data_IF_437895104471
#
_entry.id   IF_437895104471
#
_cell.length_a   1.000
_cell.length_b   1.000
_cell.length_c   1.000
_cell.angle_alpha   90.00
_cell.angle_beta   90.00
_cell.angle_gamma   90.00
#
_symmetry.space_group_name_H-M   'P 1'
#
loop_
_entity.id
_entity.type
_entity.pdbx_description
1 polymer ?
#
# COMPACT_ATOMS: atom_id res chain seq x y z
N UNK A 1 5.11 -5.24 -12.90
CA UNK A 1 4.21 -5.11 -13.68
C UNK A 1 4.46 -3.47 -14.25
N UNK A 2 4.86 -3.08 -15.49
CA UNK A 2 4.98 -1.80 -16.20
C UNK A 2 3.91 -1.71 -17.68
N UNK A 3 3.38 -0.31 -17.67
CA UNK A 3 2.27 -0.12 -18.48
C UNK A 3 3.22 0.75 -19.22
N UNK A 4 3.23 1.34 -20.28
CA UNK A 4 3.60 2.52 -21.72
C UNK A 4 2.75 2.87 -22.11
N UNK A 5 2.03 4.24 -22.14
CA UNK A 5 1.21 4.49 -23.25
C UNK A 5 1.70 5.81 -23.74
N UNK A 6 1.51 6.31 -24.91
CA UNK A 6 1.75 7.48 -26.09
C UNK A 6 0.88 7.45 -27.06
N UNK A 7 1.58 8.36 -27.96
CA UNK A 7 1.19 8.72 -29.25
C UNK A 7 1.65 8.54 -30.38
N UNK A 8 1.36 7.84 -31.44
CA UNK A 8 2.37 7.06 -32.74
C UNK A 8 1.48 5.76 -33.18
N UNK A 9 2.07 5.58 -34.20
CA UNK A 9 2.12 4.22 -34.56
C UNK A 9 1.89 3.09 -33.97
N UNK A 10 0.98 2.02 -33.95
CA UNK A 10 1.29 1.08 -33.45
C UNK A 10 2.63 0.18 -33.06
N UNK A 11 3.18 -0.08 -31.79
CA UNK A 11 3.81 -0.70 -31.73
C UNK A 11 5.38 0.58 -31.56
N UNK A 12 5.24 1.62 -31.51
CA UNK A 12 6.01 2.93 -31.58
C UNK A 12 6.95 2.67 -30.48
N UNK A 13 6.69 2.09 -29.23
CA UNK A 13 7.14 2.36 -27.57
C UNK A 13 7.60 0.93 -28.01
N UNK A 14 7.10 0.05 -28.46
CA UNK A 14 7.98 -1.69 -27.86
C UNK A 14 9.37 -1.36 -28.12
N UNK A 15 10.50 -0.87 -29.04
CA UNK A 15 11.90 -0.59 -28.53
C UNK A 15 12.03 -0.46 -27.46
N UNK A 16 11.44 0.68 -26.80
CA UNK A 16 11.68 1.41 -26.21
C UNK A 16 11.72 0.09 -24.17
N UNK A 17 10.08 -0.07 -24.46
CA UNK A 17 10.40 -1.46 -23.14
C UNK A 17 11.18 -2.38 -23.66
N UNK A 18 11.52 -2.76 -24.77
CA UNK A 18 12.14 -3.97 -24.95
C UNK A 18 13.77 -3.21 -24.81
N UNK A 19 14.34 -2.58 -24.75
CA UNK A 19 15.51 -2.03 -24.12
C UNK A 19 15.21 -1.78 -22.56
N UNK A 20 14.55 -1.73 -22.20
CA UNK A 20 14.68 -1.33 -20.51
C UNK A 20 14.33 -2.57 -19.79
N UNK A 21 13.76 -3.69 -20.64
CA UNK A 21 14.06 -5.27 -19.94
C UNK A 21 15.07 -5.66 -20.25
N UNK A 22 15.69 -5.55 -21.66
CA UNK A 22 16.86 -5.68 -22.03
C UNK A 22 18.25 -5.47 -20.66
N UNK A 23 18.36 -3.98 -20.85
CA UNK A 23 18.93 -3.59 -19.50
C UNK A 23 18.93 -4.05 -17.85
N UNK A 24 17.65 -4.20 -17.70
CA UNK A 24 17.46 -5.33 -16.55
C UNK A 24 17.81 -6.65 -16.52
N UNK A 25 17.94 -6.81 -17.82
CA UNK A 25 18.32 -8.45 -17.74
C UNK A 25 19.69 -8.63 -17.62
N UNK A 26 20.78 -7.79 -18.07
CA UNK A 26 21.97 -7.51 -18.54
C UNK A 26 22.68 -7.04 -17.19
N UNK A 27 21.82 -6.39 -16.24
CA UNK A 27 22.22 -6.16 -14.55
C UNK A 27 21.85 -6.83 -13.86
N UNK A 28 20.78 -8.02 -14.31
CA UNK A 28 20.36 -9.15 -13.22
C UNK A 28 19.69 -8.81 -12.22
N UNK A 29 19.39 -7.36 -12.47
CA UNK A 29 18.17 -7.44 -11.75
C UNK A 29 16.72 -7.15 -11.99
N UNK A 30 16.90 -8.16 -13.62
CA UNK A 30 15.37 -8.69 -13.73
C UNK A 30 16.30 -10.37 -14.34
N UNK A 31 15.55 -11.72 -13.66
CA UNK A 31 15.62 -12.87 -13.75
C UNK A 31 14.64 -13.31 -15.32
N UNK A 32 13.48 -13.09 -14.97
CA UNK A 32 12.59 -13.52 -16.74
C UNK A 32 11.71 -11.88 -16.91
N UNK A 33 11.20 -12.14 -18.51
CA UNK A 33 10.57 -10.98 -18.73
C UNK A 33 9.44 -11.47 -19.20
N UNK A 34 8.65 -11.00 -19.60
CA UNK A 34 6.98 -11.22 -20.45
C UNK A 34 6.88 -10.10 -20.86
N UNK A 35 6.74 -9.68 -22.28
CA UNK A 35 6.17 -8.53 -22.86
C UNK A 35 4.60 -9.23 -23.79
N UNK A 36 3.36 -8.53 -23.03
CA UNK A 36 2.48 -8.62 -24.14
C UNK A 36 2.28 -8.63 -25.45
N UNK A 37 2.37 -9.35 -26.03
CA UNK A 37 1.95 -9.05 -27.91
C UNK A 37 0.88 -8.38 -28.41
N UNK A 38 -0.30 -9.02 -27.08
CA UNK A 38 -2.00 -8.22 -27.76
C UNK A 38 -2.70 -7.64 -26.37
N UNK A 39 -3.71 -6.97 -26.58
CA UNK A 39 -4.30 -6.29 -25.69
C UNK A 39 -5.28 -7.77 -24.41
N UNK A 40 -4.84 -9.14 -25.44
CA UNK A 40 -5.81 -10.10 -24.41
C UNK A 40 -4.89 -10.49 -23.18
N UNK A 41 -3.76 -10.86 -23.75
CA UNK A 41 -2.06 -10.79 -22.70
C UNK A 41 -2.26 -9.71 -21.95
N UNK A 42 -2.07 -8.75 -22.25
CA UNK A 42 -1.95 -7.00 -21.44
C UNK A 42 -3.27 -7.11 -20.28
N UNK A 43 -4.28 -7.48 -20.59
CA UNK A 43 -5.13 -7.71 -19.59
C UNK A 43 -4.98 -9.12 -18.80
N UNK A 44 -4.43 -10.25 -19.00
CA UNK A 44 -4.13 -11.54 -18.16
C UNK A 44 -3.28 -10.68 -17.45
N UNK A 45 -2.15 -10.45 -18.22
CA UNK A 45 -1.01 -9.56 -17.16
C UNK A 45 -1.21 -8.37 -15.79
N UNK A 46 -2.60 -8.02 -16.23
CA UNK A 46 -3.17 -6.73 -15.60
C UNK A 46 -4.13 -7.56 -14.20
N UNK A 47 -4.99 -8.64 -14.75
CA UNK A 47 -5.78 -9.03 -13.58
C UNK A 47 -4.57 -9.82 -12.80
N UNK A 48 -3.20 -10.26 -12.83
CA UNK A 48 -2.38 -10.62 -11.75
C UNK A 48 -2.48 -9.58 -10.79
N UNK A 49 -2.45 -8.79 -10.93
CA UNK A 49 -2.21 -7.15 -10.51
C UNK A 49 -3.45 -6.70 -9.43
N UNK A 50 -4.79 -6.80 -10.00
CA UNK A 50 -5.75 -6.67 -9.65
C UNK A 50 -6.56 -7.40 -8.74
N UNK A 51 -6.43 -8.75 -8.89
CA UNK A 51 -6.60 -9.83 -8.50
C UNK A 51 -6.40 -10.65 -6.86
N UNK A 52 -5.24 -9.51 -6.50
CA UNK A 52 -4.33 -9.85 -5.25
C UNK A 52 -5.46 -9.50 -4.09
N UNK A 53 -5.91 -8.22 -3.98
CA UNK A 53 -7.02 -8.27 -3.08
C UNK A 53 -8.29 -9.12 -2.86
N UNK A 54 -8.29 -9.61 -3.77
CA UNK A 54 -9.75 -10.86 -4.14
C UNK A 54 -8.98 -11.87 -3.41
N UNK A 55 -7.47 -12.35 -3.94
CA UNK A 55 -7.09 -13.74 -3.29
C UNK A 55 -6.71 -13.52 -1.80
N UNK A 56 -6.24 -12.54 -1.55
CA UNK A 56 -6.38 -12.17 0.11
C UNK A 56 -7.07 -12.67 0.87
N UNK A 57 -8.34 -12.44 0.24
CA UNK A 57 -9.70 -13.05 1.11
C UNK A 57 -10.00 -13.99 1.45
N UNK A 58 -9.08 -15.07 0.60
CA UNK A 58 -9.64 -16.31 0.55
C UNK A 58 -8.23 -17.22 1.38
N UNK A 59 -7.03 -16.17 1.75
CA UNK A 59 -6.05 -16.60 2.77
C UNK A 59 -6.13 -16.73 3.99
N UNK A 60 -7.41 -16.02 4.35
CA UNK A 60 -8.03 -15.45 5.99
C UNK A 60 -8.01 -14.39 5.96
N UNK A 61 -7.98 -14.24 7.64
CA UNK A 61 -7.79 -12.45 8.18
C UNK A 61 -5.94 -12.17 7.43
N UNK A 62 -6.70 -10.83 7.46
CA UNK A 62 -5.49 -9.71 7.28
C UNK A 62 -5.51 -8.50 7.99
N UNK A 63 -4.65 -7.51 7.93
CA UNK A 63 -4.78 -6.12 8.70
C UNK A 63 -4.35 -5.68 7.47
N UNK A 64 -5.35 -4.82 6.87
CA UNK A 64 -4.90 -3.90 5.65
C UNK A 64 -4.44 -2.94 5.58
N UNK A 65 -3.49 -2.01 5.50
CA UNK A 65 -2.70 -1.15 5.49
C UNK A 65 -2.49 -0.23 3.84
N UNK A 66 -2.69 1.36 4.07
CA UNK A 66 -2.74 1.59 2.98
C UNK A 66 -1.77 2.83 3.30
N UNK A 67 -0.42 2.45 2.93
CA UNK A 67 0.50 3.48 3.59
C UNK A 67 1.65 4.16 2.47
N UNK A 68 2.38 5.13 2.59
CA UNK A 68 3.52 5.43 1.94
C UNK A 68 4.69 5.94 2.73
N UNK A 69 5.86 6.18 1.51
CA UNK A 69 7.21 6.68 2.11
C UNK A 69 7.91 6.85 1.19
N UNK A 70 8.98 7.34 1.06
CA UNK A 70 9.66 8.07 0.16
C UNK A 70 10.58 7.09 -0.84
N UNK A 71 10.85 6.74 -1.97
CA UNK A 71 11.00 5.81 -3.04
C UNK A 71 11.76 5.11 -2.23
N UNK A 72 13.03 5.91 -2.25
CA UNK A 72 14.21 5.29 -1.23
C UNK A 72 14.16 4.68 0.13
N UNK A 73 12.95 4.98 0.46
CA UNK A 73 13.12 4.05 1.74
C UNK A 73 11.51 2.64 1.79
N UNK A 74 11.44 2.31 0.61
CA UNK A 74 10.69 0.91 0.41
C UNK A 74 11.01 -0.33 0.80
N UNK A 75 12.05 -0.10 0.28
CA UNK A 75 12.81 -1.65 0.79
C UNK A 75 13.10 -1.85 2.45
N UNK A 76 13.91 -0.63 2.98
CA UNK A 76 13.67 -0.46 4.30
C UNK A 76 12.55 -0.76 5.04
N UNK A 77 11.74 -0.06 4.97
CA UNK A 77 10.26 0.02 5.24
C UNK A 77 9.81 -1.60 5.00
N UNK A 78 9.78 -2.85 4.54
CA UNK A 78 9.49 -3.56 4.17
C UNK A 78 9.83 -4.68 5.24
N UNK A 79 11.64 -4.35 4.93
CA UNK A 79 12.67 -5.76 5.90
C UNK A 79 12.13 -4.97 7.06
N UNK A 80 12.17 -3.73 7.40
CA UNK A 80 12.00 -3.52 9.25
C UNK A 80 10.14 -3.92 9.20
N UNK A 81 9.73 -3.47 8.48
CA UNK A 81 8.08 -4.43 9.23
C UNK A 81 7.93 -5.59 9.03
N UNK A 82 8.76 -6.61 7.99
CA UNK A 82 8.39 -7.98 8.19
C UNK A 82 9.25 -7.98 9.08
N UNK A 83 10.59 -8.24 10.24
CA UNK A 83 11.22 -8.35 10.97
C UNK A 83 10.36 -8.12 12.68
N UNK A 84 9.62 -6.83 12.62
CA UNK A 84 9.04 -6.72 13.74
C UNK A 84 7.82 -7.29 13.88
N UNK A 85 7.05 -7.18 12.64
CA UNK A 85 5.67 -8.52 12.54
C UNK A 85 5.99 -9.91 13.14
N UNK A 86 7.22 -10.30 12.18
CA UNK A 86 7.40 -12.07 12.28
C UNK A 86 7.74 -11.75 13.81
N UNK A 87 8.43 -11.05 14.54
CA UNK A 87 9.29 -11.22 16.43
C UNK A 87 8.19 -11.13 16.65
N UNK A 88 6.61 -10.09 16.84
CA UNK A 88 5.29 -10.07 17.75
C UNK A 88 4.54 -11.28 17.56
N UNK A 89 4.40 -11.85 15.80
CA UNK A 89 3.61 -12.78 15.34
C UNK A 89 4.53 -13.54 14.71
N UNK A 90 4.93 -14.67 14.74
CA UNK A 90 5.73 -15.80 14.82
C UNK A 90 5.33 -16.94 13.43
N UNK A 91 5.51 -16.42 12.00
CA UNK A 91 5.02 -17.52 11.00
C UNK A 91 3.66 -16.45 10.23
N UNK A 92 3.27 -14.89 10.86
CA UNK A 92 2.60 -14.00 9.87
C UNK A 92 2.88 -13.99 8.33
N UNK A 93 2.05 -13.86 7.50
CA UNK A 93 2.42 -13.65 6.01
C UNK A 93 2.53 -12.37 5.99
N UNK A 94 3.67 -11.57 5.38
CA UNK A 94 3.06 -10.03 5.08
C UNK A 94 3.17 -10.08 3.59
N UNK A 95 2.13 -9.57 3.18
CA UNK A 95 1.72 -9.63 1.75
C UNK A 95 1.95 -8.24 1.33
N UNK A 96 2.96 -7.85 0.68
CA UNK A 96 3.12 -6.59 0.15
C UNK A 96 3.30 -6.24 -1.48
N UNK A 97 2.27 -5.06 -1.87
CA UNK A 97 2.27 -4.79 -3.62
C UNK A 97 1.90 -3.09 -3.39
N UNK A 98 1.83 -2.29 -4.53
CA UNK A 98 1.31 -1.71 -4.69
C UNK A 98 1.87 -0.39 -5.82
N UNK A 99 1.95 0.78 -5.96
CA UNK A 99 2.19 1.89 -6.83
C UNK A 99 3.61 2.35 -6.32
N UNK A 100 4.80 1.46 -6.99
CA UNK A 100 5.94 1.68 -6.77
C UNK A 100 6.28 3.09 -6.92
N UNK A 101 5.95 3.82 -8.13
CA UNK A 101 6.19 5.07 -8.77
C UNK A 101 6.01 6.09 -8.13
N UNK A 102 5.34 6.15 -7.02
CA UNK A 102 4.84 7.04 -6.44
C UNK A 102 5.08 7.00 -4.82
N UNK A 103 5.32 5.72 -4.57
CA UNK A 103 5.83 4.98 -3.00
C UNK A 103 5.02 4.80 -2.41
N UNK A 104 3.46 4.76 -2.76
CA UNK A 104 2.65 3.85 -1.86
C UNK A 104 2.20 2.28 -1.60
N UNK A 105 2.29 1.59 -0.94
CA UNK A 105 2.57 0.73 -0.38
C UNK A 105 1.18 -0.21 0.27
N UNK A 106 0.34 -1.25 -0.45
CA UNK A 106 -0.30 -1.60 0.25
C UNK A 106 0.17 -3.04 0.74
N UNK A 107 0.36 -2.74 2.80
CA UNK A 107 0.93 -3.60 3.43
C UNK A 107 0.22 -4.44 4.11
N UNK A 108 -0.23 -5.54 3.81
CA UNK A 108 -1.21 -6.01 4.19
C UNK A 108 -0.57 -7.69 4.93
N UNK A 109 -0.49 -8.17 6.47
CA UNK A 109 0.23 -8.84 7.57
C UNK A 109 -1.47 -9.58 7.47
N UNK A 110 -1.14 -11.03 7.05
CA UNK A 110 -2.39 -11.85 7.18
C UNK A 110 -1.72 -12.58 8.05
N UNK A 111 -2.71 -13.93 8.61
CA UNK A 111 -2.56 -14.92 9.58
C UNK A 111 -1.66 -15.49 9.45
N UNK A 112 -1.24 -16.49 10.43
CA UNK A 112 -0.20 -17.62 9.98
C UNK A 112 -0.95 -18.59 9.95
N UNK A 113 -0.81 -19.82 9.07
CA UNK A 113 -1.49 -20.77 8.84
C UNK A 113 -1.76 -21.78 9.67
N UNK A 114 -1.07 -21.83 10.51
CA UNK A 114 -1.39 -22.47 11.68
C UNK A 114 -2.32 -21.76 13.21
N UNK A 115 -2.76 -20.89 12.54
CA UNK A 115 -3.65 -20.19 13.57
C UNK A 115 -5.12 -20.31 13.17
N UNK A 116 -5.66 -21.81 13.52
CA UNK A 116 -7.32 -22.05 13.89
C UNK A 116 -7.74 -21.72 14.77
N UNK A 117 -8.53 -20.60 14.87
CA UNK A 117 -9.44 -20.15 15.92
C UNK A 117 -9.28 -19.08 16.50
N UNK A 118 -7.72 -18.14 16.61
CA UNK A 118 -7.58 -17.49 17.13
C UNK A 118 -7.88 -16.31 15.98
N UNK A 119 -8.56 -14.97 17.13
CA UNK A 119 -9.25 -13.50 15.81
C UNK A 119 -7.91 -12.94 15.74
N UNK A 120 -7.17 -13.13 14.53
CA UNK A 120 -6.26 -11.77 14.26
C UNK A 120 -6.53 -10.58 13.98
N UNK A 121 -7.55 -10.46 13.97
CA UNK A 121 -8.40 -9.73 14.28
C UNK A 121 -8.32 -8.79 15.24
N UNK A 122 -8.44 -9.13 16.22
CA UNK A 122 -8.27 -8.59 17.67
C UNK A 122 -6.99 -7.89 17.98
N UNK A 123 -6.10 -8.22 16.68
CA UNK A 123 -4.70 -7.86 16.66
C UNK A 123 -4.29 -6.39 16.19
N UNK A 124 -5.78 -6.08 15.51
CA UNK A 124 -5.64 -4.87 14.65
C UNK A 124 -5.15 -3.89 15.05
N UNK A 125 -5.37 -3.51 16.44
CA UNK A 125 -4.77 -1.83 16.74
C UNK A 125 -2.66 -2.38 17.11
N UNK A 126 -3.05 -3.13 17.45
CA UNK A 126 -0.92 -3.28 17.84
C UNK A 126 -0.29 -3.56 16.64
N UNK A 127 -0.82 -4.77 15.76
CA UNK A 127 -0.36 -4.63 13.79
C UNK A 127 -0.13 -3.03 13.34
N UNK A 128 -1.36 -2.36 13.40
CA UNK A 128 -1.65 -1.29 13.45
C UNK A 128 -0.64 -0.53 13.78
N UNK A 129 0.22 -0.39 15.00
CA UNK A 129 0.97 0.69 15.78
C UNK A 129 2.09 0.16 15.09
N UNK A 130 2.67 -0.65 15.03
CA UNK A 130 4.04 -1.74 14.40
C UNK A 130 4.21 -1.10 12.73
N UNK A 131 2.99 -1.06 12.32
CA UNK A 131 3.53 -0.42 10.80
C UNK A 131 3.37 0.49 10.60
N UNK A 132 2.37 1.47 11.67
CA UNK A 132 2.31 2.96 11.20
C UNK A 132 3.42 3.98 12.29
N UNK A 133 4.19 3.32 13.06
CA UNK A 133 5.01 3.78 13.59
C UNK A 133 6.13 3.91 12.89
N UNK A 134 6.37 3.18 12.38
CA UNK A 134 7.69 2.74 10.94
C UNK A 134 7.06 3.79 10.12
N UNK A 135 6.28 4.01 9.68
CA UNK A 135 5.98 4.65 8.20
C UNK A 135 5.96 5.79 8.72
N UNK A 136 5.76 6.76 9.99
CA UNK A 136 6.12 8.10 10.53
C UNK A 136 7.36 8.11 10.60
N UNK A 137 8.26 7.16 11.54
CA UNK A 137 9.80 7.42 11.54
C UNK A 137 10.44 7.94 10.36
N UNK A 138 9.76 6.64 9.13
CA UNK A 138 10.59 6.82 7.58
C UNK A 138 9.78 8.44 6.89
N UNK A 139 9.74 9.15 7.60
CA UNK A 139 8.53 10.34 7.35
C UNK A 139 7.33 10.42 5.87
N UNK A 140 6.57 9.07 6.11
CA UNK A 140 5.83 8.79 5.60
C UNK A 140 4.27 8.62 5.49
N UNK A 141 3.74 8.61 4.83
CA UNK A 141 2.21 8.39 5.10
C UNK A 141 1.32 7.08 5.55
N UNK A 142 0.70 7.16 6.87
CA UNK A 142 -0.43 6.23 6.88
C UNK A 142 -1.76 5.96 6.15
N UNK A 143 -2.27 6.89 5.14
CA UNK A 143 -2.85 6.51 5.09
C UNK A 143 -2.56 7.59 2.75
N UNK A 144 -2.36 6.54 1.90
CA UNK A 144 -2.06 7.28 0.88
C UNK A 144 -2.87 7.61 -0.32
N UNK A 145 -4.09 6.59 -0.25
CA UNK A 145 -4.95 6.90 -1.28
C UNK A 145 -6.38 6.93 -0.99
N UNK A 146 -6.59 6.05 0.36
CA UNK A 146 -7.84 5.54 0.89
C UNK A 146 -8.31 6.72 1.76
N UNK A 147 -7.85 7.34 2.19
CA UNK A 147 -7.81 8.36 3.19
C UNK A 147 -8.00 8.28 5.16
N UNK A 148 -8.78 8.76 5.59
CA UNK A 148 -8.98 8.83 7.13
C UNK A 148 -10.35 8.28 7.95
N UNK A 149 -11.20 8.55 6.73
CA UNK A 149 -12.43 8.18 7.03
C UNK A 149 -13.05 8.15 8.64
N UNK A 150 -13.34 7.39 9.30
CA UNK A 150 -13.55 6.77 10.64
C UNK A 150 -12.65 6.04 11.21
N UNK A 151 -11.98 5.36 10.21
CA UNK A 151 -11.55 4.16 10.62
C UNK A 151 -10.04 4.64 11.37
N UNK A 152 -9.80 5.46 10.72
CA UNK A 152 -7.90 6.42 10.75
C UNK A 152 -8.28 7.22 11.78
N UNK A 153 -9.28 7.91 11.76
CA UNK A 153 -9.59 9.35 12.05
C UNK A 153 -8.60 9.01 14.01
N UNK A 154 -9.33 9.09 14.69
CA UNK A 154 -8.17 8.64 15.65
C UNK A 154 -6.95 8.81 16.06
N UNK A 155 -6.27 7.57 15.37
CA UNK A 155 -4.90 7.18 14.92
C UNK A 155 -4.14 7.97 13.98
N UNK A 156 -5.13 9.27 12.95
CA UNK A 156 -4.33 10.04 12.61
C UNK A 156 -3.99 11.49 13.64
N UNK A 157 -4.49 11.46 14.85
CA UNK A 157 -3.91 12.66 15.73
C UNK A 157 -3.07 11.86 16.32
N UNK A 158 -2.28 11.09 16.13
CA UNK A 158 -0.85 10.68 16.82
C UNK A 158 -0.16 10.69 15.55
N UNK A 159 -0.25 10.59 14.37
CA UNK A 159 1.13 11.06 13.37
C UNK A 159 0.83 12.76 12.80
N UNK A 160 -0.17 13.53 12.64
CA UNK A 160 -0.49 14.73 12.32
C UNK A 160 0.11 15.18 14.09
N UNK A 161 0.87 16.81 13.47
CA UNK A 161 0.72 17.46 14.37
C UNK A 161 -0.24 18.38 14.72
N UNK A 162 -0.20 19.09 16.08
CA UNK A 162 -1.59 19.84 16.45
C UNK A 162 -1.73 20.65 15.62
N UNK A 163 -0.65 21.12 15.08
CA UNK A 163 -1.16 22.36 14.27
C UNK A 163 -1.85 22.48 12.87
N UNK A 164 -1.79 20.91 12.17
CA UNK A 164 -2.28 20.30 11.25
C UNK A 164 -3.96 20.03 11.75
N UNK A 165 -4.13 19.13 12.83
CA UNK A 165 -5.52 19.03 13.38
C UNK A 165 -5.76 20.37 13.59
N UNK A 166 -5.39 20.86 14.57
CA UNK A 166 -6.41 22.61 14.75
C UNK A 166 -6.82 23.46 13.50
N UNK A 167 -5.99 23.44 12.56
CA UNK A 167 -6.25 23.78 11.20
C UNK A 167 -7.40 23.13 10.42
N UNK A 168 -7.24 22.11 10.41
CA UNK A 168 -8.52 20.95 9.82
C UNK A 168 -9.32 21.17 10.37
N UNK A 169 -9.92 21.39 11.81
CA UNK A 169 -10.48 21.86 12.48
C UNK A 169 -11.20 22.87 12.62
N UNK A 170 -10.56 24.03 12.42
CA UNK A 170 -10.90 25.52 11.48
C UNK A 170 -11.50 25.52 10.52
N UNK A 171 -10.91 25.05 9.77
CA UNK A 171 -11.48 24.74 7.55
C UNK A 171 -13.25 24.15 8.03
N UNK A 172 -13.06 22.68 8.72
CA UNK A 172 -14.23 22.35 8.85
C UNK A 172 -15.40 23.19 9.44
N UNK A 173 -14.90 23.73 10.74
CA UNK A 173 -15.84 24.65 11.79
C UNK A 173 -16.49 25.90 10.80
N UNK A 174 -15.70 26.43 10.06
CA UNK A 174 -16.06 27.66 8.85
C UNK A 174 -17.05 27.18 7.86
N UNK A 175 -16.86 25.78 7.40
CA UNK A 175 -17.80 25.50 6.41
C UNK A 175 -19.28 24.53 6.83
N UNK A 176 -19.06 24.42 7.70
CA UNK A 176 -19.82 22.92 8.55
C UNK A 176 -20.10 23.75 10.02
N UNK A 177 -20.48 24.97 10.18
CA UNK A 177 -20.59 24.81 11.87
C UNK A 177 -21.58 24.33 12.26
N UNK A 178 -22.70 23.39 11.58
CA UNK A 178 -23.70 23.23 12.03
C UNK A 178 -22.97 20.96 12.35
N UNK A 179 -22.15 21.05 11.86
CA UNK A 179 -21.63 19.92 11.74
C UNK A 179 -22.43 18.39 11.18
N UNK A 180 -23.41 18.89 10.24
CA UNK A 180 -24.29 17.99 9.18
C UNK A 180 -23.64 17.11 8.45
N UNK A 181 -22.18 17.54 7.71
CA UNK A 181 -21.96 17.19 6.56
C UNK A 181 -20.68 16.12 6.91
N UNK A 182 -21.41 14.99 6.93
CA UNK A 182 -20.51 13.52 7.60
C UNK A 182 -19.62 13.52 8.71
N UNK A 183 -20.28 13.66 9.93
CA UNK A 183 -19.83 14.11 11.46
C UNK A 183 -19.35 13.09 11.90
N UNK A 184 -18.04 12.98 12.59
CA UNK A 184 -17.11 12.25 12.94
C UNK A 184 -16.49 11.13 12.05
N UNK A 185 -16.50 12.15 10.87
CA UNK A 185 -14.91 11.36 9.53
C UNK A 185 -14.11 12.53 9.43
N UNK A 186 -12.72 12.02 9.23
CA UNK A 186 -11.84 12.80 8.86
C UNK A 186 -11.45 13.47 10.43
N UNK A 187 -11.96 14.56 10.84
CA UNK A 187 -11.86 14.86 12.01
C UNK A 187 -12.74 15.24 13.10
#
# INVERSE_FOLDING_TARGET
>A
LLEISGQGAPDSLRETVEGILEAGLEQGDVLDAVLAANRGQGQALWKIRESIPEAQNHEGQSVKHDVSVPLSRIAEFIERADRALEAAYPGVRCVSFGHIGDGNIHYNPAQPETVDGADFGAEYGAINRIVHDLIAELNGSISAEHGLGRLRRDEAKRYKSQVEMDLMGKVKNALDPANIMNPGKVI
#
